data_IF_379594661845
#
_entry.id   IF_379594661845
#
_cell.length_a   1.000
_cell.length_b   1.000
_cell.length_c   1.000
_cell.angle_alpha   90.00
_cell.angle_beta   90.00
_cell.angle_gamma   90.00
#
_symmetry.space_group_name_H-M   'P 1'
#
loop_
_entity.id
_entity.type
_entity.pdbx_description
1 polymer ?
#
# COMPACT_ATOMS: atom_id res chain seq x y z
N UNK A 1 9.03 0.71 -2.52
CA UNK A 1 9.15 1.86 -1.72
C UNK A 1 9.42 3.38 -2.41
N UNK A 2 9.05 4.69 -2.22
CA UNK A 2 9.68 5.94 -2.42
C UNK A 2 10.10 6.94 -1.42
N UNK A 3 9.33 6.95 -0.85
CA UNK A 3 9.60 7.60 0.62
C UNK A 3 9.45 7.26 1.75
N UNK A 4 10.20 7.45 3.08
CA UNK A 4 10.16 7.47 4.34
C UNK A 4 10.24 8.63 5.08
N UNK A 5 9.26 9.01 5.77
CA UNK A 5 9.29 9.78 6.88
C UNK A 5 9.52 9.09 8.69
N UNK A 6 10.54 8.58 8.82
CA UNK A 6 10.50 7.88 10.03
C UNK A 6 10.28 9.06 11.54
N UNK A 7 10.53 9.99 11.31
CA UNK A 7 9.58 10.57 12.77
C UNK A 7 8.37 10.81 12.92
N UNK A 8 7.80 10.63 11.76
CA UNK A 8 5.99 10.68 11.27
C UNK A 8 5.57 9.27 11.60
N UNK A 9 6.37 8.29 11.60
CA UNK A 9 6.21 6.95 11.20
C UNK A 9 5.01 6.79 9.58
N UNK A 10 5.66 7.75 8.93
CA UNK A 10 4.78 7.36 7.52
C UNK A 10 5.38 6.85 6.17
N UNK A 11 5.15 6.34 5.51
CA UNK A 11 5.38 5.78 4.02
C UNK A 11 5.00 6.23 3.28
N UNK A 12 5.83 5.94 1.99
CA UNK A 12 4.84 6.39 0.40
C UNK A 12 5.16 5.00 -0.70
N UNK A 13 3.93 4.09 -0.92
CA UNK A 13 4.51 3.08 -1.62
C UNK A 13 4.21 3.85 -2.91
N UNK A 14 4.55 3.58 -4.23
CA UNK A 14 4.32 3.46 -5.48
C UNK A 14 4.14 2.28 -6.22
N UNK A 15 2.46 1.58 -7.34
CA UNK A 15 2.62 0.97 -7.20
C UNK A 15 3.50 0.80 -9.05
N UNK A 16 4.11 -0.43 -9.23
CA UNK A 16 4.92 -0.50 -10.08
C UNK A 16 4.88 0.00 -11.70
N UNK A 17 3.58 -0.68 -11.87
CA UNK A 17 3.04 -0.38 -13.25
C UNK A 17 1.32 0.93 -13.58
N UNK A 18 0.69 0.96 -12.52
CA UNK A 18 0.11 2.23 -12.49
C UNK A 18 0.14 3.52 -11.87
N UNK A 19 1.25 3.49 -11.23
CA UNK A 19 2.67 4.78 -10.27
C UNK A 19 1.18 5.08 -9.66
N UNK A 20 0.34 4.43 -9.08
CA UNK A 20 -0.80 4.97 -7.99
C UNK A 20 -0.22 4.94 -6.91
N UNK A 21 -0.26 5.91 -5.86
CA UNK A 21 0.51 5.74 -4.48
C UNK A 21 -0.54 5.75 -3.18
N UNK A 22 0.47 5.43 -2.24
CA UNK A 22 -0.49 4.75 -1.23
C UNK A 22 -0.19 5.42 0.09
N UNK A 23 -0.80 6.24 1.00
CA UNK A 23 0.25 6.52 1.98
C UNK A 23 0.26 5.58 3.13
N UNK A 24 1.19 5.26 4.10
CA UNK A 24 1.45 4.01 4.94
C UNK A 24 1.87 4.70 6.39
N UNK A 25 0.65 4.36 7.47
CA UNK A 25 1.00 4.68 8.84
C UNK A 25 2.11 3.24 9.00
N UNK A 26 3.16 3.82 9.49
CA UNK A 26 4.55 2.50 9.90
C UNK A 26 4.52 2.68 10.97
N UNK A 27 4.08 3.24 12.26
CA UNK A 27 3.95 3.24 13.42
C UNK A 27 3.85 1.94 14.43
N UNK A 28 3.26 1.01 14.11
CA UNK A 28 3.53 -0.57 14.66
C UNK A 28 4.28 -1.64 13.73
N UNK A 29 5.30 -0.98 13.19
CA UNK A 29 6.25 -1.63 12.48
C UNK A 29 7.29 -1.84 12.97
N UNK A 30 7.91 -2.55 14.07
CA UNK A 30 9.27 -3.06 14.77
C UNK A 30 10.28 -3.21 14.06
N UNK A 31 11.21 -2.67 14.40
CA UNK A 31 12.41 -2.71 13.38
C UNK A 31 12.50 -2.68 12.13
N UNK A 32 11.59 -1.92 11.20
CA UNK A 32 11.55 -1.63 9.72
C UNK A 32 12.75 -0.55 9.27
N UNK A 33 13.38 -1.34 8.70
CA UNK A 33 14.47 -0.19 7.99
C UNK A 33 13.99 0.90 6.80
N UNK A 34 13.06 0.68 6.80
CA UNK A 34 12.46 1.97 5.70
C UNK A 34 13.33 1.85 4.33
N UNK A 35 14.25 0.45 3.78
CA UNK A 35 14.68 0.69 2.57
C UNK A 35 14.43 1.15 1.34
N UNK A 36 14.60 2.29 0.87
CA UNK A 36 14.26 2.74 -0.11
C UNK A 36 14.37 1.82 -1.80
N UNK A 37 13.46 1.77 -2.53
CA UNK A 37 13.48 1.56 -3.97
C UNK A 37 13.42 0.28 -4.21
N UNK A 38 12.98 -0.44 -2.72
CA UNK A 38 12.67 -1.96 -2.63
C UNK A 38 11.44 -2.06 -3.30
N UNK A 39 11.11 -3.27 -3.83
CA UNK A 39 9.38 -3.71 -3.66
C UNK A 39 9.33 -3.94 -1.60
N UNK A 40 8.07 -3.77 -1.30
CA UNK A 40 7.74 -4.31 0.22
C UNK A 40 6.33 -4.47 0.02
N UNK A 41 5.79 -5.42 0.43
CA UNK A 41 4.65 -5.66 0.87
C UNK A 41 4.27 -5.31 2.38
N UNK A 42 3.15 -4.67 2.21
CA UNK A 42 2.59 -4.02 3.54
C UNK A 42 1.21 -4.76 3.70
N UNK A 43 0.70 -4.95 5.17
CA UNK A 43 -0.79 -5.60 5.00
C UNK A 43 -1.08 -5.01 6.65
N UNK A 44 -2.55 -4.80 6.68
CA UNK A 44 -2.73 -3.82 8.15
C UNK A 44 -4.60 -3.60 7.27
N UNK A 45 -4.62 -2.07 8.08
CA UNK A 45 -6.14 -1.52 7.94
C UNK A 45 -6.60 -0.59 7.09
N UNK A 46 -6.98 -0.44 5.91
CA UNK A 46 -7.24 1.25 5.37
C UNK A 46 -8.17 1.83 6.40
N UNK A 47 -8.12 3.01 6.57
CA UNK A 47 -8.63 3.92 7.69
C UNK A 47 -8.52 5.06 6.82
N UNK A 48 -9.86 5.92 6.99
CA UNK A 48 -10.49 7.38 6.71
C UNK A 48 -9.06 8.19 7.18
N UNK A 49 -8.67 9.00 6.81
CA UNK A 49 -7.30 9.76 6.91
C UNK A 49 -7.61 11.61 6.52
N UNK A 50 -7.56 12.40 7.72
CA UNK A 50 -8.67 13.48 6.77
C UNK A 50 -7.02 14.67 7.43
N UNK A 51 -6.13 14.10 6.76
CA UNK A 51 -4.92 15.30 6.67
C UNK A 51 -4.97 16.14 5.43
N UNK A 52 -5.32 17.23 5.53
CA UNK A 52 -4.62 18.10 4.20
C UNK A 52 -3.86 18.40 3.60
N UNK A 53 -2.52 18.24 4.37
CA UNK A 53 -1.55 18.54 4.02
C UNK A 53 -0.14 17.76 4.34
N UNK A 54 -0.12 16.31 3.52
CA UNK A 54 0.80 15.62 3.53
C UNK A 54 2.31 16.34 2.98
N UNK A 55 2.35 17.03 2.23
CA UNK A 55 3.48 17.60 1.28
C UNK A 55 4.57 18.01 2.56
N UNK A 56 3.63 19.01 3.38
CA UNK A 56 4.88 19.51 4.75
C UNK A 56 5.18 18.60 5.22
N UNK A 57 5.08 17.23 5.71
CA UNK A 57 5.58 15.96 6.09
C UNK A 57 6.45 14.95 5.46
N UNK A 58 6.68 15.47 4.69
CA UNK A 58 7.92 14.69 3.59
C UNK A 58 8.79 15.64 2.67
N UNK A 59 8.82 16.85 3.55
CA UNK A 59 9.90 17.91 2.55
C UNK A 59 9.93 18.25 1.08
N UNK A 60 8.96 17.27 0.49
CA UNK A 60 9.64 17.09 -0.82
C UNK A 60 7.91 18.11 -1.57
N UNK A 61 8.17 19.28 -2.39
CA UNK A 61 7.20 19.63 -2.91
C UNK A 61 6.39 19.04 -4.29
N UNK A 62 7.08 18.09 -4.74
CA UNK A 62 6.38 16.94 -5.54
C UNK A 62 5.28 15.71 -4.91
N UNK A 63 5.46 16.15 -3.61
CA UNK A 63 4.30 15.07 -3.10
C UNK A 63 3.21 15.86 -2.85
N UNK A 64 2.57 16.25 -4.65
CA UNK A 64 1.27 16.91 -4.04
C UNK A 64 0.33 16.00 -3.78
N UNK A 65 -0.43 15.96 -2.27
CA UNK A 65 -1.54 15.40 -2.05
C UNK A 65 -2.08 14.03 -2.37
N UNK A 66 -1.88 12.88 -2.47
CA UNK A 66 -1.67 11.63 -2.93
C UNK A 66 -2.89 10.54 -1.93
N UNK A 67 -3.88 11.54 -1.56
CA UNK A 67 -4.31 10.88 -0.31
C UNK A 67 -5.78 11.14 -0.67
N UNK A 68 -6.61 9.86 -1.34
CA UNK A 68 -7.97 10.26 -1.04
C UNK A 68 -8.57 9.90 -0.23
N UNK A 69 -8.11 10.01 0.58
CA UNK A 69 -8.61 10.47 2.34
C UNK A 69 -8.78 9.08 3.01
N UNK A 70 -7.88 8.23 2.61
CA UNK A 70 -7.13 7.29 3.41
C UNK A 70 -5.99 6.63 3.52
N UNK A 71 -5.67 5.92 4.73
CA UNK A 71 -4.04 5.62 5.10
C UNK A 71 -4.25 4.06 5.41
N UNK A 72 -3.24 3.46 4.56
CA UNK A 72 -3.12 2.15 5.21
C UNK A 72 -2.34 1.74 6.59
N UNK A 73 -2.94 1.15 7.50
CA UNK A 73 -2.36 1.35 8.89
C UNK A 73 -1.32 0.24 9.00
N UNK A 74 0.00 -0.13 8.60
CA UNK A 74 0.26 -1.68 8.24
C UNK A 74 0.84 -1.74 9.83
N UNK A 75 0.44 -3.19 9.86
CA UNK A 75 1.07 -4.34 11.18
C UNK A 75 1.92 -5.26 10.35
N UNK A 76 1.93 -5.34 8.90
CA UNK A 76 3.48 -6.15 8.69
C UNK A 76 3.49 -5.63 7.59
N UNK A 77 5.08 -5.86 7.41
CA UNK A 77 6.06 -5.99 6.32
C UNK A 77 6.76 -6.80 5.76
N UNK A 78 7.08 -6.72 4.32
CA UNK A 78 8.06 -7.72 3.83
C UNK A 78 8.36 -6.72 2.57
N UNK A 79 10.46 -7.51 2.79
CA UNK A 79 10.94 -7.32 1.22
C UNK A 79 10.73 -8.41 0.74
N UNK A 80 10.12 -7.81 -0.27
CA UNK A 80 9.94 -8.95 -1.70
C UNK A 80 10.81 -8.07 -3.26
N UNK A 81 11.86 -7.83 -2.85
CA UNK A 81 12.80 -7.61 -3.86
C UNK A 81 13.03 -9.04 -4.81
N UNK A 82 12.96 -9.07 -6.18
CA UNK A 82 13.10 -10.29 -7.01
C UNK A 82 11.74 -10.53 -6.89
N UNK A 83 10.58 -10.14 -6.75
CA UNK A 83 9.28 -10.99 -7.02
C UNK A 83 9.01 -10.33 -8.27
N UNK A 84 8.60 -11.23 -9.19
CA UNK A 84 8.01 -11.07 -10.85
C UNK A 84 6.88 -10.27 -10.68
N UNK A 85 6.53 -9.15 -10.59
CA UNK A 85 5.13 -8.33 -10.43
C UNK A 85 4.40 -8.49 -11.35
N UNK A 86 4.61 -8.91 -12.86
CA UNK A 86 3.87 -9.54 -13.90
C UNK A 86 3.15 -10.40 -13.37
N UNK A 87 3.82 -11.53 -13.32
CA UNK A 87 3.77 -12.93 -12.59
C UNK A 87 2.43 -12.36 -11.15
N UNK A 88 2.70 -11.98 -10.30
CA UNK A 88 2.18 -11.37 -9.10
C UNK A 88 0.76 -11.03 -9.32
N UNK A 89 0.75 -9.58 -10.56
CA UNK A 89 -0.62 -9.33 -10.82
C UNK A 89 -1.52 -10.55 -11.49
N UNK A 90 -1.41 -11.08 -12.66
CA UNK A 90 -1.58 -12.01 -12.56
C UNK A 90 -2.25 -13.22 -11.99
N UNK A 91 -2.03 -13.54 -11.07
CA UNK A 91 -2.18 -14.38 -10.18
C UNK A 91 -3.33 -14.17 -9.24
N UNK A 92 -3.49 -13.01 -8.77
CA UNK A 92 -4.23 -12.24 -7.72
C UNK A 92 -5.54 -11.92 -8.89
N UNK A 93 -5.52 -11.12 -9.90
CA UNK A 93 -6.80 -11.20 -11.03
C UNK A 93 -7.08 -13.00 -11.04
N UNK A 94 -6.63 -14.07 -11.91
CA UNK A 94 -7.17 -15.52 -11.56
C UNK A 94 -7.53 -15.36 -10.46
N UNK A 95 -7.26 -15.47 -9.19
CA UNK A 95 -7.78 -16.11 -7.70
C UNK A 95 -9.22 -14.93 -7.52
N UNK A 96 -9.50 -13.53 -7.86
CA UNK A 96 -10.29 -12.60 -7.84
C UNK A 96 -11.59 -13.08 -8.72
N UNK A 97 -11.28 -13.51 -9.69
CA UNK A 97 -12.19 -13.91 -11.05
C UNK A 97 -13.00 -15.38 -10.99
N UNK A 98 -12.04 -16.18 -10.09
CA UNK A 98 -12.50 -17.41 -9.15
C UNK A 98 -13.33 -17.13 -8.31
N UNK A 99 -13.26 -16.13 -7.22
CA UNK A 99 -13.78 -16.05 -6.14
C UNK A 99 -15.26 -15.24 -6.37
N UNK A 100 -15.19 -14.26 -7.38
CA UNK A 100 -16.26 -13.78 -7.95
C UNK A 100 -17.30 -15.06 -8.76
N UNK A 101 -16.36 -15.63 -9.62
CA UNK A 101 -17.28 -17.02 -10.54
C UNK A 101 -18.49 -17.63 -9.15
N UNK A 102 -17.50 -18.15 -8.18
CA UNK A 102 -17.80 -19.36 -7.05
C UNK A 102 -18.68 -19.53 -5.60
N UNK A 103 -17.75 -17.55 -4.92
CA UNK A 103 -18.22 -17.76 -3.62
C UNK A 103 -19.32 -16.02 -3.68
N UNK A 104 -19.25 -14.97 -4.91
CA UNK A 104 -20.59 -14.26 -4.85
C UNK A 104 -21.49 -14.85 -5.35
N UNK A 105 -21.40 -15.82 -6.40
CA UNK A 105 -23.09 -15.60 -7.05
C UNK A 105 -23.50 -16.79 -5.51
N UNK A 106 -23.35 -17.47 -5.14
CA UNK A 106 -23.51 -18.60 -4.35
C UNK A 106 -24.60 -17.80 -3.07
N UNK A 107 -24.46 -16.23 -2.52
CA UNK A 107 -25.10 -15.33 -1.94
C UNK A 107 -26.03 -15.15 -2.16
N UNK A 108 -26.79 -15.46 -3.30
CA UNK A 108 -27.55 -14.62 -3.54
C UNK A 108 -28.99 -15.44 -4.11
N UNK A 109 -28.57 -16.29 -3.89
CA UNK A 109 -29.52 -17.74 -3.79
C UNK A 109 -30.10 -18.26 -2.29
N UNK A 110 -30.73 -17.70 -1.26
CA UNK A 110 -31.39 -17.32 -0.32
C UNK A 110 -32.54 -16.79 -0.36
#
# INVERSE_FOLDING_TARGET
LINVNLRENLAILEHPFSRSKLLVDTRYLDNWSGRLKSFQQFIGEIVKYNNTDISDKFNNPSIKTYNNGIILKANIVRCVDGLDFHVYEKVIDIRRDFEQKYFVKSKIKM
#
